data_IF_304206067759
#
_entry.id   IF_304206067759
#
_cell.length_a   1.000
_cell.length_b   1.000
_cell.length_c   1.000
_cell.angle_alpha   90.00
_cell.angle_beta   90.00
_cell.angle_gamma   90.00
#
_symmetry.space_group_name_H-M   'P 1'
#
loop_
_entity.id
_entity.type
_entity.pdbx_description
1 polymer ?
#
# COMPACT_ATOMS: atom_id res chain seq x y z
N UNK A 1 21.28 4.84 7.19
CA UNK A 1 22.47 4.76 5.89
C UNK A 1 23.03 5.66 6.05
N UNK A 2 22.82 6.83 5.52
CA UNK A 2 23.17 8.18 5.61
C UNK A 2 23.66 8.80 6.87
N UNK A 3 23.04 8.86 7.60
CA UNK A 3 23.49 9.48 9.14
C UNK A 3 24.70 8.70 9.69
N UNK A 4 24.40 7.35 9.75
CA UNK A 4 25.83 6.65 9.93
C UNK A 4 27.07 6.78 9.29
N UNK A 5 27.44 6.98 8.06
CA UNK A 5 27.97 7.09 7.27
C UNK A 5 28.85 8.68 7.24
N UNK A 6 28.06 9.79 8.00
CA UNK A 6 28.38 11.12 7.89
C UNK A 6 28.87 11.01 9.44
N UNK A 7 28.27 10.32 10.13
CA UNK A 7 28.80 10.94 11.57
C UNK A 7 30.17 9.71 11.81
N UNK A 8 30.31 8.82 10.96
CA UNK A 8 31.76 8.46 10.95
C UNK A 8 32.67 8.75 10.56
N UNK A 9 32.56 9.63 9.39
CA UNK A 9 32.95 10.64 8.62
C UNK A 9 33.54 11.55 9.67
N UNK A 10 32.38 12.84 10.03
CA UNK A 10 32.46 13.54 11.00
C UNK A 10 33.23 13.21 12.09
N UNK A 11 33.35 12.23 12.96
CA UNK A 11 34.20 12.22 13.71
C UNK A 11 36.02 11.46 13.71
N UNK A 12 36.14 10.77 12.45
CA UNK A 12 37.39 10.71 11.46
C UNK A 12 37.72 12.21 11.30
N UNK A 13 37.30 13.13 10.92
CA UNK A 13 37.66 14.36 10.72
C UNK A 13 38.07 15.28 11.96
N UNK A 14 37.10 15.23 12.66
CA UNK A 14 37.77 15.71 14.40
C UNK A 14 38.64 15.14 14.90
N UNK A 15 38.52 13.62 15.17
CA UNK A 15 40.07 12.48 15.13
C UNK A 15 41.87 13.62 14.36
N UNK A 16 41.46 13.89 13.13
CA UNK A 16 42.29 14.17 12.65
C UNK A 16 42.73 15.75 12.65
N UNK A 17 41.61 16.62 12.89
CA UNK A 17 41.94 17.68 13.54
C UNK A 17 42.55 17.90 15.04
N UNK A 18 41.87 17.44 15.94
CA UNK A 18 42.49 16.76 16.92
C UNK A 18 43.97 16.80 17.12
N UNK A 19 44.35 15.66 16.10
CA UNK A 19 45.93 14.90 16.27
C UNK A 19 46.91 16.78 15.77
N UNK A 20 46.58 17.23 14.52
CA UNK A 20 47.07 18.11 14.28
C UNK A 20 47.11 19.25 14.99
N UNK A 21 45.95 19.60 15.97
CA UNK A 21 46.09 20.93 16.83
C UNK A 21 47.01 20.15 18.15
N UNK A 22 46.86 19.23 18.72
CA UNK A 22 47.66 18.41 19.81
C UNK A 22 49.38 18.50 19.24
N UNK A 23 49.92 18.20 18.02
CA UNK A 23 51.55 18.17 17.55
C UNK A 23 51.67 19.74 16.92
N UNK A 24 50.66 20.49 16.83
CA UNK A 24 51.11 21.90 16.77
C UNK A 24 51.41 22.66 18.07
N UNK A 25 50.84 22.52 19.01
CA UNK A 25 51.00 22.44 20.52
C UNK A 25 51.77 22.10 20.98
N UNK A 26 52.79 20.99 20.79
CA UNK A 26 54.10 20.47 21.63
C UNK A 26 55.26 20.94 20.78
N UNK A 27 54.81 21.14 19.57
CA UNK A 27 55.88 21.80 18.68
C UNK A 27 56.43 23.41 19.31
N UNK A 28 54.91 24.17 19.86
CA UNK A 28 55.18 25.12 20.15
C UNK A 28 55.61 25.74 21.75
N UNK A 29 55.63 24.41 22.64
CA UNK A 29 56.00 24.78 23.78
C UNK A 29 57.83 24.32 23.84
N UNK A 30 58.05 25.75 24.72
CA UNK A 30 59.76 25.66 24.83
C UNK A 30 59.64 25.28 26.40
N UNK A 31 60.37 24.32 26.35
CA UNK A 31 60.96 23.69 27.39
C UNK A 31 62.17 23.94 27.86
N UNK A 32 62.83 24.43 28.99
CA UNK A 32 64.04 24.96 29.30
C UNK A 32 65.00 24.95 28.87
N UNK A 33 65.36 25.60 28.04
CA UNK A 33 66.73 25.69 26.92
C UNK A 33 67.81 25.72 28.49
N UNK A 34 68.94 24.59 28.11
CA UNK A 34 70.42 24.82 28.34
C UNK A 34 70.77 25.91 28.40
N UNK A 35 70.69 27.18 28.69
CA UNK A 35 71.64 28.53 28.22
C UNK A 35 72.22 28.48 29.09
N UNK A 36 72.95 29.51 28.38
CA UNK A 36 74.68 29.53 28.25
C UNK A 36 75.21 30.08 29.77
N UNK A 37 74.09 30.17 31.05
CA UNK A 37 74.30 30.31 32.57
C UNK A 37 74.18 29.08 33.05
N UNK A 38 73.60 28.04 32.68
CA UNK A 38 73.66 26.41 32.93
C UNK A 38 74.98 26.21 32.58
N UNK A 39 75.37 25.70 31.50
CA UNK A 39 76.78 25.42 30.77
C UNK A 39 77.85 26.21 31.21
N UNK A 40 77.64 27.32 31.63
CA UNK A 40 79.20 28.07 32.43
C UNK A 40 79.01 27.86 33.99
N UNK A 41 77.97 27.60 34.45
CA UNK A 41 77.85 26.80 35.87
C UNK A 41 78.46 25.01 35.80
N UNK A 42 78.26 24.66 35.05
CA UNK A 42 79.15 23.49 34.26
C UNK A 42 80.37 23.55 34.39
N UNK A 43 80.82 24.47 33.64
CA UNK A 43 82.28 24.81 33.19
C UNK A 43 83.22 25.10 34.86
N UNK A 44 82.36 25.69 35.60
CA UNK A 44 82.87 26.08 37.21
C UNK A 44 83.32 24.26 37.72
N UNK A 45 82.00 23.90 37.93
CA UNK A 45 82.20 22.36 38.72
C UNK A 45 83.08 21.52 37.49
N UNK A 46 83.33 21.49 36.05
CA UNK A 46 85.06 21.20 35.92
C UNK A 46 86.09 21.49 35.89
N UNK A 47 86.02 22.84 36.19
CA UNK A 47 87.32 23.18 36.46
C UNK A 47 87.93 22.85 38.06
N UNK A 48 86.67 22.83 38.83
CA UNK A 48 86.59 22.45 40.31
C UNK A 48 87.49 21.09 40.42
N UNK A 49 86.85 19.86 39.63
CA UNK A 49 87.16 18.84 39.84
C UNK A 49 88.48 17.87 39.07
N UNK A 50 88.78 18.93 38.00
CA UNK A 50 90.10 19.42 37.62
C UNK A 50 91.42 19.51 38.67
N UNK A 51 90.96 20.45 39.12
CA UNK A 51 91.77 20.96 40.33
C UNK A 51 91.54 20.18 41.85
N UNK A 52 91.03 18.95 41.99
CA UNK A 52 91.16 18.17 42.94
C UNK A 52 91.96 16.40 42.17
N UNK A 53 91.94 16.74 41.30
CA UNK A 53 93.22 15.13 40.30
C UNK A 53 92.31 14.26 39.93
N UNK A 54 90.93 14.31 39.58
CA UNK A 54 89.69 13.73 39.23
C UNK A 54 90.45 13.54 37.83
N UNK A 55 90.41 12.39 36.99
CA UNK A 55 90.50 11.99 35.88
C UNK A 55 89.35 12.37 34.48
N UNK A 56 90.43 12.84 33.42
CA UNK A 56 89.35 13.89 32.56
C UNK A 56 88.54 13.33 32.05
N UNK A 57 88.65 11.23 31.79
CA UNK A 57 87.71 10.43 31.52
C UNK A 57 86.48 10.74 32.64
N UNK A 58 86.57 10.68 33.40
CA UNK A 58 85.35 10.48 34.80
C UNK A 58 84.93 11.77 34.60
N UNK A 59 85.54 13.12 34.51
CA UNK A 59 84.72 14.50 34.05
C UNK A 59 84.02 14.63 32.86
N UNK A 60 84.50 13.76 32.09
CA UNK A 60 83.99 14.04 30.39
C UNK A 60 82.60 13.68 30.50
N UNK A 61 82.51 12.02 30.96
CA UNK A 61 81.50 11.57 31.62
C UNK A 61 80.33 12.13 32.17
N UNK A 62 80.77 12.30 33.65
CA UNK A 62 79.96 13.09 34.76
C UNK A 62 79.40 14.05 33.95
N UNK A 63 79.85 15.27 33.27
CA UNK A 63 79.02 16.35 32.60
C UNK A 63 78.60 16.35 31.00
N UNK A 64 79.23 14.94 30.33
CA UNK A 64 79.06 14.95 29.36
C UNK A 64 79.43 16.17 27.92
N UNK A 65 80.66 16.46 28.78
CA UNK A 65 81.70 17.33 27.68
C UNK A 65 83.21 16.70 27.39
N UNK A 66 83.90 17.43 26.08
CA UNK A 66 84.97 16.92 25.96
C UNK A 66 85.95 17.81 26.20
N UNK A 67 86.78 17.39 26.75
CA UNK A 67 87.68 18.13 27.75
C UNK A 67 88.87 18.17 26.58
N UNK A 68 89.88 18.70 26.26
CA UNK A 68 90.77 19.15 25.69
C UNK A 68 91.57 20.06 26.45
N UNK A 69 92.56 19.42 26.54
CA UNK A 69 94.25 20.15 27.35
C UNK A 69 95.40 20.73 26.86
N UNK A 70 94.65 21.48 25.59
CA UNK A 70 95.60 22.24 24.45
C UNK A 70 95.02 23.38 24.52
N UNK A 71 96.34 24.60 24.06
CA UNK A 71 95.85 25.91 23.88
C UNK A 71 95.82 26.17 21.95
N UNK A 72 96.29 25.05 21.63
CA UNK A 72 96.06 25.21 20.17
C UNK A 72 94.91 25.59 19.44
N UNK A 73 94.96 26.13 18.32
CA UNK A 73 93.50 26.48 17.87
C UNK A 73 93.66 25.36 16.41
N UNK A 74 94.77 25.44 16.14
CA UNK A 74 94.39 23.90 15.13
C UNK A 74 94.22 22.79 15.37
N UNK A 75 94.28 22.53 16.52
CA UNK A 75 93.58 21.16 16.88
C UNK A 75 92.84 20.42 16.27
N UNK A 76 93.15 19.19 15.92
CA UNK A 76 92.22 18.36 15.02
C UNK A 76 90.44 18.45 15.75
N UNK A 77 91.05 17.49 16.88
CA UNK A 77 89.92 17.08 17.95
C UNK A 77 88.99 18.71 18.54
N UNK A 78 89.44 20.06 18.15
CA UNK A 78 89.00 21.23 18.59
C UNK A 78 88.03 21.69 17.22
N UNK A 79 89.14 21.23 15.76
CA UNK A 79 88.05 21.38 14.80
C UNK A 79 87.11 20.98 14.10
N UNK A 80 86.92 19.56 15.03
CA UNK A 80 85.63 18.63 14.97
C UNK A 80 84.58 18.93 15.48
N UNK A 81 85.09 19.34 16.81
CA UNK A 81 83.69 19.84 17.80
C UNK A 81 83.21 20.82 17.27
N UNK A 82 83.70 21.88 16.49
CA UNK A 82 83.25 23.22 16.43
C UNK A 82 82.70 22.74 14.70
N UNK A 83 82.76 21.92 14.08
CA UNK A 83 82.27 21.69 12.80
C UNK A 83 80.99 20.83 13.69
N UNK A 84 80.94 20.33 14.52
CA UNK A 84 79.30 19.75 15.07
C UNK A 84 78.80 21.24 15.88
N UNK A 85 79.08 22.42 15.91
CA UNK A 85 78.56 23.46 16.77
C UNK A 85 78.51 22.95 18.02
N UNK A 86 79.55 22.37 18.56
CA UNK A 86 79.69 22.31 20.12
C UNK A 86 79.93 24.09 20.75
N UNK A 87 79.47 24.23 21.78
CA UNK A 87 79.68 25.57 22.96
C UNK A 87 81.04 24.69 23.31
N UNK A 88 81.76 25.83 22.83
CA UNK A 88 83.63 25.41 23.55
C UNK A 88 83.72 26.82 24.12
N UNK A 89 84.06 26.20 25.39
CA UNK A 89 84.40 27.60 26.25
C UNK A 89 85.65 26.93 27.10
N UNK A 90 86.55 28.03 27.42
CA UNK A 90 88.75 28.24 28.07
C UNK A 90 88.05 27.70 29.48
N UNK A 91 89.20 26.78 29.69
CA UNK A 91 89.69 26.18 30.78
C UNK A 91 90.50 27.25 31.05
N UNK A 92 90.03 28.03 32.51
CA UNK A 92 91.57 28.93 33.14
C UNK A 92 92.15 28.17 34.56
N UNK A 93 93.36 28.51 34.39
CA UNK A 93 94.32 28.13 36.24
C UNK A 93 95.19 29.38 36.15
N UNK A 94 94.70 30.28 37.22
CA UNK A 94 95.26 30.95 37.44
C UNK A 94 95.46 32.24 36.54
N UNK A 95 94.32 32.49 36.03
CA UNK A 95 93.97 33.15 34.49
C UNK A 95 95.05 33.05 33.44
N UNK A 96 95.22 31.52 33.34
CA UNK A 96 95.97 31.53 31.77
C UNK A 96 94.69 30.57 31.06
N UNK A 97 94.81 30.36 30.42
CA UNK A 97 94.30 29.22 29.57
C UNK A 97 94.79 27.60 29.48
N UNK A 98 94.78 26.99 30.14
CA UNK A 98 95.28 25.78 30.20
C UNK A 98 94.74 24.22 28.98
N UNK A 99 93.19 24.46 28.75
CA UNK A 99 92.50 24.15 27.77
C UNK A 99 91.12 24.41 27.21
N UNK A 100 90.14 23.72 26.54
CA UNK A 100 88.85 23.97 26.42
C UNK A 100 88.08 22.89 26.75
N UNK A 101 87.05 23.23 27.06
CA UNK A 101 86.14 22.29 27.30
C UNK A 101 84.69 22.39 26.12
N UNK A 102 84.09 21.54 25.88
CA UNK A 102 83.24 21.31 24.65
C UNK A 102 81.94 20.60 24.77
N UNK A 103 80.87 21.56 24.54
CA UNK A 103 79.35 20.61 24.90
C UNK A 103 78.81 20.55 23.40
N UNK A 104 78.70 19.19 23.44
CA UNK A 104 77.71 18.60 21.67
C UNK A 104 76.33 18.88 22.23
N UNK A 105 75.43 18.50 23.56
CA UNK A 105 74.42 18.26 23.44
C UNK A 105 73.89 19.50 23.75
N UNK A 106 73.80 20.65 23.49
CA UNK A 106 72.81 21.77 22.77
C UNK A 106 71.39 21.41 22.50
N UNK A 107 71.55 20.98 21.26
CA UNK A 107 70.23 20.77 20.40
C UNK A 107 69.76 19.07 20.36
N UNK A 108 70.45 18.54 20.31
CA UNK A 108 70.20 16.98 20.36
C UNK A 108 69.32 16.35 21.93
N UNK A 109 69.54 16.37 22.84
CA UNK A 109 68.84 15.42 23.70
C UNK A 109 67.23 16.19 23.65
N UNK A 110 67.12 17.44 23.96
CA UNK A 110 65.73 18.03 23.81
C UNK A 110 64.73 17.29 22.69
N UNK A 111 65.32 17.49 21.26
CA UNK A 111 64.79 17.34 20.12
C UNK A 111 64.63 15.76 20.06
N UNK A 112 65.15 15.17 20.51
CA UNK A 112 65.06 13.91 20.56
C UNK A 112 63.54 13.45 21.39
N UNK A 113 63.99 14.30 22.84
CA UNK A 113 62.45 13.84 23.72
C UNK A 113 61.17 14.41 23.50
N UNK A 114 61.35 15.29 22.71
CA UNK A 114 60.39 16.16 21.81
C UNK A 114 59.22 14.86 20.75
N UNK A 115 60.83 14.42 19.71
CA UNK A 115 60.29 13.96 18.94
C UNK A 115 59.39 12.44 19.42
N UNK A 116 60.13 11.54 20.88
CA UNK A 116 59.84 10.27 21.60
C UNK A 116 58.10 10.76 22.00
N UNK A 117 57.84 12.53 22.39
CA UNK A 117 56.85 12.24 23.05
C UNK A 117 56.08 12.90 21.91
N UNK A 118 55.67 13.41 21.04
CA UNK A 118 55.21 12.96 19.76
C UNK A 118 54.57 11.86 18.99
N UNK A 119 55.74 10.97 18.60
CA UNK A 119 55.55 9.26 18.30
C UNK A 119 54.92 8.44 19.34
N UNK A 120 54.73 8.43 20.71
CA UNK A 120 54.01 7.98 21.89
C UNK A 120 52.70 8.83 21.55
N UNK A 121 51.81 9.90 21.50
CA UNK A 121 50.93 9.96 21.52
C UNK A 121 50.12 9.66 19.97
N UNK A 122 50.73 9.93 19.04
CA UNK A 122 50.34 9.46 18.08
C UNK A 122 50.37 8.13 17.61
N UNK A 123 50.82 7.22 18.72
CA UNK A 123 49.99 5.53 18.40
C UNK A 123 48.92 5.70 19.46
N UNK A 124 49.08 6.39 20.60
CA UNK A 124 47.84 6.76 21.45
C UNK A 124 46.57 6.97 20.93
N UNK A 125 46.84 7.53 19.86
CA UNK A 125 45.35 8.58 19.10
C UNK A 125 44.94 7.63 18.09
N UNK A 126 45.98 6.72 17.56
CA UNK A 126 45.57 5.71 16.43
C UNK A 126 44.89 4.50 17.53
N UNK A 127 45.09 4.03 18.17
CA UNK A 127 44.76 3.20 18.98
C UNK A 127 43.56 2.80 19.13
N UNK A 128 43.13 4.69 19.56
CA UNK A 128 41.95 5.00 19.49
C UNK A 128 40.92 5.07 19.05
N UNK A 129 41.60 5.48 17.72
CA UNK A 129 40.77 5.87 16.24
C UNK A 129 40.36 4.21 15.77
N UNK A 130 41.41 3.24 15.90
CA UNK A 130 40.96 1.93 15.80
C UNK A 130 39.67 1.29 16.44
N UNK A 131 40.04 1.60 17.92
CA UNK A 131 39.14 0.95 18.57
C UNK A 131 37.70 1.81 18.25
N UNK A 132 37.51 3.05 18.31
CA UNK A 132 36.08 3.71 17.89
C UNK A 132 35.28 3.42 16.63
N UNK A 133 36.36 2.87 16.04
CA UNK A 133 36.00 2.42 14.25
C UNK A 133 35.40 1.28 14.51
N UNK A 134 36.34 0.56 15.17
CA UNK A 134 36.09 -0.87 15.14
C UNK A 134 34.26 -1.29 16.11
N UNK A 135 34.33 -0.35 17.04
CA UNK A 135 33.10 -0.59 18.08
C UNK A 135 31.95 -0.06 16.49
N UNK A 136 32.30 1.11 16.19
CA UNK A 136 31.35 1.40 15.24
C UNK A 136 30.84 0.31 13.87
N UNK A 137 31.94 -0.24 13.75
CA UNK A 137 31.74 -1.49 12.43
C UNK A 137 30.59 -2.81 13.56
N UNK A 138 30.80 -2.79 14.73
CA UNK A 138 30.11 -3.90 15.62
C UNK A 138 28.96 -3.44 15.71
N UNK A 139 28.56 -2.14 15.86
CA UNK A 139 26.96 -1.30 15.81
C UNK A 139 26.55 -1.41 14.68
N UNK A 140 27.36 -1.19 13.39
CA UNK A 140 26.63 -1.33 12.14
C UNK A 140 26.30 -2.83 11.67
N UNK A 141 27.21 -4.00 12.11
CA UNK A 141 27.46 -5.20 11.20
C UNK A 141 25.98 -5.77 12.40
N UNK A 142 26.04 -5.77 13.41
CA UNK A 142 25.02 -6.17 14.41
C UNK A 142 23.61 -5.83 15.19
N UNK A 143 23.42 -4.42 15.09
CA UNK A 143 22.57 -3.50 15.26
C UNK A 143 21.95 -2.57 14.04
N UNK A 144 22.62 -1.55 13.23
CA UNK A 144 21.87 -1.13 12.11
C UNK A 144 21.60 -1.89 11.20
N UNK A 145 22.22 -2.88 10.43
CA UNK A 145 21.65 -3.31 9.44
C UNK A 145 20.96 -4.53 9.82
N UNK A 146 20.77 -5.30 10.48
CA UNK A 146 19.44 -5.97 10.94
C UNK A 146 18.19 -5.13 11.11
N UNK A 147 18.21 -4.40 11.49
CA UNK A 147 16.95 -2.97 12.09
C UNK A 147 16.83 -2.20 10.74
N UNK A 148 17.46 -2.09 9.62
CA UNK A 148 17.23 -2.35 8.49
C UNK A 148 16.33 -3.27 7.65
N UNK A 149 16.52 -4.27 7.69
CA UNK A 149 16.33 -5.53 7.15
C UNK A 149 14.98 -5.80 7.56
N UNK A 150 14.64 -6.19 8.90
CA UNK A 150 13.26 -6.05 9.72
C UNK A 150 12.17 -4.60 8.82
N UNK A 151 12.74 -3.67 8.86
CA UNK A 151 12.10 -2.17 8.39
C UNK A 151 11.51 -3.15 6.73
N UNK A 152 12.48 -3.75 6.20
CA UNK A 152 11.97 -4.41 4.95
C UNK A 152 11.09 -5.69 4.69
N UNK A 153 11.12 -6.16 5.65
CA UNK A 153 10.14 -7.37 6.10
C UNK A 153 8.74 -7.00 6.60
N UNK A 154 8.37 -5.93 7.14
CA UNK A 154 7.63 -4.83 7.90
C UNK A 154 6.94 -4.32 6.38
N UNK A 155 7.58 -4.19 5.76
CA UNK A 155 6.95 -3.30 4.09
C UNK A 155 6.42 -4.21 3.26
N UNK A 156 7.33 -5.70 3.45
CA UNK A 156 6.28 -6.67 3.05
C UNK A 156 5.08 -7.41 3.42
N UNK A 157 5.14 -7.17 4.28
CA UNK A 157 4.10 -7.88 5.24
C UNK A 157 2.54 -6.87 4.53
N UNK A 158 3.15 -5.47 5.03
CA UNK A 158 2.20 -4.31 4.71
C UNK A 158 1.72 -4.46 3.31
N UNK A 159 2.26 -4.72 2.16
CA UNK A 159 1.74 -4.58 0.96
C UNK A 159 1.09 -6.02 0.86
N UNK A 160 1.07 -7.02 1.31
CA UNK A 160 0.01 -8.58 1.62
C UNK A 160 1.02 -9.67 1.10
N UNK A 161 2.84 -9.59 1.02
CA UNK A 161 3.41 -10.57 0.92
C UNK A 161 3.53 -11.01 1.86
N UNK A 162 2.97 -12.45 2.12
CA UNK A 162 2.76 -12.83 3.52
C UNK A 162 3.72 -14.48 3.01
N UNK A 163 4.01 -14.33 2.05
CA UNK A 163 5.02 -15.56 1.54
C UNK A 163 6.60 -15.46 1.44
N UNK A 164 7.08 -14.57 1.88
CA UNK A 164 8.14 -14.44 1.76
C UNK A 164 9.33 -14.57 3.01
N UNK A 165 10.09 -15.33 2.78
CA UNK A 165 10.65 -16.04 3.91
C UNK A 165 11.56 -14.93 5.25
N UNK A 166 11.24 -14.90 6.22
CA UNK A 166 12.16 -13.78 7.46
C UNK A 166 13.26 -14.84 7.77
N UNK A 167 14.73 -14.24 7.29
CA UNK A 167 15.79 -14.75 7.82
C UNK A 167 16.04 -14.87 9.25
N UNK A 168 15.60 -16.07 9.80
CA UNK A 168 15.75 -15.70 11.47
C UNK A 168 17.08 -15.72 11.95
N UNK A 169 17.38 -14.78 12.51
CA UNK A 169 19.04 -14.43 13.29
C UNK A 169 18.46 -14.80 14.65
N UNK A 170 18.57 -16.56 15.16
CA UNK A 170 18.65 -17.13 16.41
C UNK A 170 19.41 -16.75 17.44
N UNK A 171 20.60 -16.30 17.37
CA UNK A 171 21.42 -16.03 17.75
C UNK A 171 22.22 -13.53 18.08
N UNK A 172 21.00 -13.09 17.82
CA UNK A 172 21.42 -12.00 17.54
C UNK A 172 20.32 -11.30 18.59
N UNK A 173 20.58 -10.08 19.26
CA UNK A 173 19.80 -9.60 20.10
C UNK A 173 18.28 -9.03 19.47
N UNK A 174 18.14 -9.27 18.44
CA UNK A 174 16.91 -9.45 17.94
C UNK A 174 16.54 -10.47 17.44
N UNK A 175 16.51 -11.40 17.90
CA UNK A 175 15.95 -12.88 17.82
C UNK A 175 14.85 -13.20 18.08
N UNK A 176 14.32 -12.75 19.57
CA UNK A 176 13.17 -12.72 19.73
C UNK A 176 11.86 -11.92 18.93
N UNK A 177 12.55 -10.81 18.34
CA UNK A 177 11.78 -9.98 17.58
C UNK A 177 11.48 -10.04 16.38
N UNK A 178 12.37 -11.01 15.80
CA UNK A 178 12.14 -11.74 14.32
C UNK A 178 11.28 -12.74 14.62
N UNK A 179 11.35 -13.36 15.36
CA UNK A 179 10.80 -14.45 15.90
C UNK A 179 8.76 -13.69 16.13
N UNK A 180 8.75 -13.44 16.73
CA UNK A 180 7.83 -12.60 16.99
C UNK A 180 7.27 -12.06 15.17
N UNK A 181 7.83 -11.44 14.47
CA UNK A 181 7.22 -10.87 13.37
C UNK A 181 7.04 -12.59 12.38
N UNK A 182 7.81 -13.35 12.54
CA UNK A 182 7.67 -14.29 12.10
C UNK A 182 6.25 -14.84 12.19
N UNK A 183 5.52 -15.37 13.35
CA UNK A 183 4.79 -15.51 14.00
C UNK A 183 3.68 -14.60 13.44
N UNK A 184 3.59 -13.08 13.66
CA UNK A 184 2.81 -12.35 13.05
C UNK A 184 2.23 -12.37 11.78
N UNK A 185 3.55 -12.61 10.79
CA UNK A 185 3.06 -13.70 9.18
C UNK A 185 2.35 -14.65 9.28
N UNK A 186 2.47 -15.82 9.81
CA UNK A 186 2.20 -16.53 9.81
C UNK A 186 0.80 -16.54 10.24
N UNK A 187 0.46 -15.84 11.57
CA UNK A 187 -1.12 -15.68 11.95
C UNK A 187 -1.76 -14.85 10.73
N UNK A 188 -1.31 -13.79 10.05
CA UNK A 188 -2.22 -13.31 9.41
C UNK A 188 -2.33 -13.98 8.16
N UNK A 189 -1.39 -14.67 7.48
CA UNK A 189 -1.42 -15.59 6.22
C UNK A 189 -2.15 -16.55 6.53
N UNK A 190 -2.48 -17.46 8.34
CA UNK A 190 -3.67 -18.33 8.30
C UNK A 190 -4.86 -17.83 8.50
N UNK A 191 -4.63 -16.56 8.81
CA UNK A 191 -6.11 -15.39 8.89
C UNK A 191 -6.99 -15.42 7.78
N UNK A 192 -6.30 -14.97 7.02
CA UNK A 192 -6.89 -14.58 5.23
C UNK A 192 -6.76 -15.60 4.46
N UNK A 193 -6.47 -16.61 5.11
CA UNK A 193 -6.89 -18.16 4.30
C UNK A 193 -8.06 -18.61 4.70
N UNK A 194 -8.30 -17.94 6.22
CA UNK A 194 -9.34 -18.83 6.74
C UNK A 194 -10.77 -17.76 6.34
N UNK A 195 -10.37 -16.83 6.17
CA UNK A 195 -11.28 -15.68 5.70
C UNK A 195 -11.77 -15.79 4.16
N UNK A 196 -10.83 -15.91 3.61
CA UNK A 196 -11.19 -16.97 2.14
C UNK A 196 -12.22 -17.92 2.01
N UNK A 197 -11.23 -18.65 2.64
CA UNK A 197 -12.26 -19.99 2.71
C UNK A 197 -14.20 -19.98 3.41
N UNK A 198 -14.15 -19.11 4.62
CA UNK A 198 -15.19 -18.86 4.98
C UNK A 198 -16.23 -17.69 4.03
N UNK A 199 -15.43 -17.05 2.87
CA UNK A 199 -16.70 -16.39 1.76
C UNK A 199 -16.86 -17.17 0.89
N UNK A 200 -15.80 -17.80 0.72
CA UNK A 200 -16.36 -19.24 -0.22
C UNK A 200 -16.90 -20.66 0.12
N UNK A 201 -17.26 -20.69 1.54
CA UNK A 201 -18.13 -21.30 2.08
C UNK A 201 -19.55 -20.67 1.73
N UNK A 202 -19.40 -19.02 2.27
CA UNK A 202 -20.22 -18.74 2.28
C UNK A 202 -21.05 -18.68 1.03
N UNK A 203 -20.55 -18.03 0.14
CA UNK A 203 -21.22 -18.35 -1.54
C UNK A 203 -21.88 -19.68 -1.85
N UNK A 204 -21.49 -20.53 -1.92
CA UNK A 204 -21.46 -22.51 -2.29
C UNK A 204 -22.57 -22.86 -1.43
N UNK A 205 -23.11 -21.88 0.29
CA UNK A 205 -23.81 -22.64 0.99
C UNK A 205 -25.40 -21.60 0.55
N UNK A 206 -25.23 -20.28 0.09
CA UNK A 206 -25.71 -19.12 -0.59
C UNK A 206 -26.47 -20.28 -2.15
N UNK A 207 -25.67 -20.27 -2.75
CA UNK A 207 -26.05 -21.14 -3.95
C UNK A 207 -26.74 -22.42 -3.86
N UNK A 208 -26.35 -23.43 -2.83
CA UNK A 208 -27.02 -24.74 -2.85
C UNK A 208 -28.61 -24.20 -2.01
N UNK A 209 -28.65 -23.28 -1.48
CA UNK A 209 -30.22 -23.13 -0.36
C UNK A 209 -30.81 -22.25 -1.61
N UNK A 210 -30.53 -21.94 -2.58
CA UNK A 210 -31.10 -21.39 -3.50
C UNK A 210 -32.05 -22.16 -4.94
N UNK A 211 -31.06 -23.31 -5.33
CA UNK A 211 -31.74 -24.16 -6.02
C UNK A 211 -32.53 -25.35 -5.26
N UNK A 212 -32.36 -25.21 -3.90
CA UNK A 212 -32.77 -26.00 -2.98
C UNK A 212 -35.01 -25.90 -2.65
N UNK A 213 -34.80 -24.32 -2.48
CA UNK A 213 -35.89 -23.22 -2.42
C UNK A 213 -36.36 -23.34 -4.10
N UNK A 214 -35.78 -22.89 -4.77
CA UNK A 214 -36.55 -22.53 -6.27
C UNK A 214 -37.20 -23.79 -6.56
N UNK A 215 -36.96 -24.98 -6.44
CA UNK A 215 -37.54 -26.36 -6.76
C UNK A 215 -39.05 -26.32 -6.26
N UNK A 216 -39.07 -26.55 -5.04
CA UNK A 216 -40.52 -26.88 -4.21
C UNK A 216 -41.55 -25.26 -4.35
N UNK A 217 -40.57 -24.09 -4.94
CA UNK A 217 -41.62 -22.73 -5.08
C UNK A 217 -42.19 -23.37 -6.54
N UNK A 218 -41.24 -23.70 -7.62
CA UNK A 218 -41.68 -23.90 -8.67
C UNK A 218 -42.80 -25.10 -8.89
N UNK A 219 -42.55 -25.99 -7.80
CA UNK A 219 -43.67 -27.06 -7.90
C UNK A 219 -44.80 -26.43 -7.33
N UNK A 220 -44.98 -25.50 -5.87
CA UNK A 220 -46.04 -24.69 -5.52
C UNK A 220 -46.58 -24.01 -7.10
N UNK A 221 -45.57 -23.55 -7.38
CA UNK A 221 -46.49 -22.35 -8.20
C UNK A 221 -47.12 -23.43 -9.76
N UNK A 222 -46.83 -24.66 -10.25
CA UNK A 222 -47.17 -25.47 -10.92
C UNK A 222 -48.47 -26.23 -10.48
N UNK A 223 -48.50 -26.56 -9.21
CA UNK A 223 -49.53 -26.88 -8.82
C UNK A 223 -50.83 -25.85 -8.53
N UNK A 224 -50.68 -24.88 -8.06
CA UNK A 224 -51.41 -23.67 -8.07
C UNK A 224 -52.01 -23.50 -9.38
N UNK A 225 -51.39 -23.14 -10.39
CA UNK A 225 -51.91 -22.97 -11.85
C UNK A 225 -52.73 -24.28 -12.49
N UNK A 226 -52.57 -25.63 -11.94
CA UNK A 226 -53.49 -26.57 -12.52
C UNK A 226 -54.26 -26.68 -11.56
N UNK A 227 -54.09 -25.95 -10.27
CA UNK A 227 -55.54 -26.11 -9.01
C UNK A 227 -56.91 -24.93 -10.08
N UNK A 228 -55.87 -23.68 -10.26
CA UNK A 228 -57.07 -22.75 -10.76
C UNK A 228 -57.70 -22.90 -12.13
N UNK A 229 -56.89 -23.97 -12.86
CA UNK A 229 -57.35 -24.37 -14.21
C UNK A 229 -58.36 -24.81 -14.38
N UNK A 230 -58.33 -25.57 -13.26
CA UNK A 230 -58.98 -27.12 -12.88
C UNK A 230 -60.32 -26.39 -12.26
N UNK A 231 -60.78 -25.90 -11.27
CA UNK A 231 -61.13 -24.28 -10.64
C UNK A 231 -61.99 -23.54 -11.65
N UNK A 232 -61.42 -22.70 -12.92
CA UNK A 232 -61.99 -22.07 -13.92
C UNK A 232 -62.87 -23.09 -15.10
N UNK A 233 -62.08 -23.88 -14.84
CA UNK A 233 -63.08 -24.74 -16.22
C UNK A 233 -64.52 -25.57 -15.28
N UNK A 234 -64.44 -25.80 -13.68
CA UNK A 234 -65.47 -26.29 -12.96
C UNK A 234 -66.79 -24.57 -13.49
N UNK A 235 -65.88 -23.54 -12.88
CA UNK A 235 -66.87 -22.71 -12.79
C UNK A 235 -67.29 -21.90 -14.37
N UNK A 236 -66.65 -22.31 -15.58
CA UNK A 236 -67.60 -22.33 -16.54
C UNK A 236 -68.46 -22.93 -17.46
N UNK A 237 -68.34 -24.64 -16.73
CA UNK A 237 -68.97 -25.49 -16.64
C UNK A 237 -70.37 -24.96 -16.34
N UNK A 238 -70.60 -24.65 -15.17
CA UNK A 238 -71.97 -24.32 -14.17
C UNK A 238 -72.57 -23.35 -14.91
N UNK A 239 -71.11 -21.81 -15.06
CA UNK A 239 -71.92 -21.11 -15.74
C UNK A 239 -72.73 -20.85 -17.50
N UNK A 240 -72.22 -22.00 -18.07
CA UNK A 240 -72.58 -22.49 -19.06
C UNK A 240 -73.59 -23.08 -19.13
N UNK A 241 -73.95 -23.71 -18.10
CA UNK A 241 -74.89 -24.68 -17.98
C UNK A 241 -76.55 -23.72 -17.33
N UNK A 242 -76.03 -22.61 -16.73
CA UNK A 242 -77.10 -21.70 -16.24
C UNK A 242 -77.82 -20.62 -17.14
N UNK A 243 -76.59 -20.69 -18.81
CA UNK A 243 -77.35 -19.79 -19.57
C UNK A 243 -78.27 -20.82 -20.84
N UNK A 244 -77.98 -21.91 -20.95
CA UNK A 244 -78.83 -23.05 -21.88
C UNK A 244 -80.20 -23.86 -21.05
N UNK A 245 -81.00 -23.58 -20.62
CA UNK A 245 -81.51 -24.13 -19.37
C UNK A 245 -82.15 -25.48 -20.12
N UNK A 246 -81.80 -26.21 -20.77
CA UNK A 246 -82.60 -27.32 -21.64
C UNK A 246 -82.36 -29.15 -21.45
N UNK A 247 -81.14 -28.46 -20.48
CA UNK A 247 -80.56 -30.19 -20.60
C UNK A 247 -80.09 -31.07 -18.60
N UNK A 248 -81.26 -30.27 -18.19
CA UNK A 248 -81.19 -30.62 -16.61
C UNK A 248 -82.13 -30.14 -15.83
N UNK A 249 -83.50 -30.47 -15.72
CA UNK A 249 -84.98 -29.73 -14.94
C UNK A 249 -84.39 -29.71 -13.30
N UNK A 250 -83.43 -30.83 -12.58
CA UNK A 250 -83.30 -31.08 -11.01
C UNK A 250 -82.59 -30.81 -10.48
N UNK A 251 -81.19 -29.90 -10.97
CA UNK A 251 -80.71 -29.15 -10.14
C UNK A 251 -81.15 -28.12 -9.76
N UNK A 252 -81.37 -27.74 -8.29
CA UNK A 252 -81.64 -26.72 -7.80
C UNK A 252 -80.60 -25.59 -8.04
N UNK A 253 -81.46 -24.12 -8.22
CA UNK A 253 -80.53 -23.11 -8.32
C UNK A 253 -79.60 -22.32 -7.24
N UNK A 254 -80.07 -23.25 -5.94
CA UNK A 254 -79.11 -22.96 -4.99
C UNK A 254 -77.73 -23.86 -4.95
N UNK A 255 -78.26 -24.94 -5.61
CA UNK A 255 -76.51 -25.73 -5.85
C UNK A 255 -75.68 -25.19 -6.82
N UNK A 256 -76.13 -24.60 -7.40
CA UNK A 256 -75.61 -24.07 -8.67
C UNK A 256 -74.60 -22.59 -8.15
N UNK A 257 -75.20 -22.05 -7.58
CA UNK A 257 -74.90 -21.06 -6.77
C UNK A 257 -73.74 -21.20 -5.73
N UNK A 258 -74.11 -22.25 -4.84
CA UNK A 258 -72.91 -22.97 -3.84
C UNK A 258 -71.65 -23.60 -4.48
N UNK A 259 -72.11 -24.03 -5.76
CA UNK A 259 -70.62 -24.38 -6.50
C UNK A 259 -69.99 -23.71 -7.18
N UNK A 260 -70.13 -22.67 -7.36
CA UNK A 260 -70.04 -21.26 -8.26
C UNK A 260 -69.48 -20.25 -7.20
N UNK A 261 -69.58 -20.27 -5.99
CA UNK A 261 -69.09 -19.73 -5.01
C UNK A 261 -68.03 -20.74 -4.17
N UNK A 262 -67.90 -21.56 -4.15
CA UNK A 262 -66.84 -22.85 -4.04
C UNK A 262 -65.55 -22.95 -4.85
N UNK A 263 -65.97 -22.50 -6.13
CA UNK A 263 -65.18 -22.44 -7.29
C UNK A 263 -64.23 -21.03 -7.37
N UNK A 264 -64.94 -20.00 -7.00
CA UNK A 264 -64.30 -18.83 -6.43
C UNK A 264 -63.28 -18.74 -5.35
N UNK A 265 -64.01 -19.40 -4.45
CA UNK A 265 -63.62 -19.70 -3.26
C UNK A 265 -61.61 -19.87 -3.18
N UNK A 266 -61.98 -21.24 -4.08
CA UNK A 266 -60.66 -22.03 -4.45
C UNK A 266 -59.55 -21.48 -5.07
N UNK A 267 -60.73 -20.53 -6.37
CA UNK A 267 -59.53 -19.84 -7.32
C UNK A 267 -58.86 -18.50 -6.48
N UNK A 268 -59.82 -18.03 -5.69
CA UNK A 268 -59.13 -16.98 -4.59
C UNK A 268 -57.73 -17.07 -3.08
N UNK A 269 -58.04 -18.73 -2.95
CA UNK A 269 -56.81 -19.33 -2.39
C UNK A 269 -55.65 -19.36 -2.64
N UNK A 270 -55.76 -20.25 -4.15
CA UNK A 270 -54.83 -20.69 -4.95
C UNK A 270 -54.26 -19.25 -5.57
N UNK A 271 -54.72 -18.33 -5.44
CA UNK A 271 -53.98 -16.83 -6.01
C UNK A 271 -52.71 -16.46 -5.32
N UNK A 272 -53.84 -16.49 -3.45
CA UNK A 272 -53.19 -16.19 -2.81
C UNK A 272 -51.86 -16.51 -2.27
N UNK A 273 -51.85 -18.38 -2.51
CA UNK A 273 -50.60 -19.58 -2.08
C UNK A 273 -50.15 -18.89 -3.29
N UNK A 274 -50.34 -18.67 -4.54
CA UNK A 274 -49.04 -18.50 -5.43
C UNK A 274 -48.41 -17.35 -5.52
N UNK A 275 -49.29 -16.21 -5.02
CA UNK A 275 -49.06 -14.84 -4.97
C UNK A 275 -47.64 -14.82 -3.72
N UNK A 276 -47.94 -15.75 -2.48
CA UNK A 276 -46.82 -16.12 -1.20
C UNK A 276 -45.60 -16.73 -2.07
N UNK A 277 -46.06 -17.82 -2.81
CA UNK A 277 -44.48 -18.92 -3.43
C UNK A 277 -43.88 -17.73 -4.46
N UNK A 278 -44.42 -16.49 -5.15
CA UNK A 278 -44.46 -15.72 -5.82
C UNK A 278 -43.08 -14.66 -5.20
N UNK A 279 -43.64 -14.24 -3.68
CA UNK A 279 -42.73 -13.33 -2.46
C UNK A 279 -41.83 -14.11 -1.65
N UNK A 280 -41.75 -15.44 -1.92
CA UNK A 280 -40.31 -16.68 -1.53
C UNK A 280 -39.49 -16.40 -2.51
N UNK A 281 -39.93 -16.65 -3.87
CA UNK A 281 -39.25 -16.81 -5.00
C UNK A 281 -37.75 -15.74 -5.23
N UNK A 282 -39.36 -14.40 -4.60
CA UNK A 282 -37.99 -13.11 -5.18
C UNK A 282 -37.42 -12.54 -4.18
N UNK A 283 -37.94 -12.86 -2.71
CA UNK A 283 -36.77 -13.16 -1.20
C UNK A 283 -35.64 -13.55 -1.09
N UNK A 284 -35.83 -14.49 -1.89
CA UNK A 284 -34.33 -16.06 -2.29
C UNK A 284 -33.98 -15.08 -2.91
N UNK A 285 -33.96 -14.52 -4.46
CA UNK A 285 -33.22 -13.68 -5.29
C UNK A 285 -32.50 -12.67 -4.72
N UNK A 286 -33.14 -12.11 -3.68
CA UNK A 286 -32.56 -11.04 -3.44
C UNK A 286 -31.26 -10.81 -2.38
N UNK A 287 -31.72 -12.17 -1.52
CA UNK A 287 -30.73 -12.62 -0.65
C UNK A 287 -29.55 -13.29 -1.18
N UNK A 288 -30.15 -13.62 -2.56
CA UNK A 288 -28.76 -14.58 -3.18
C UNK A 288 -28.04 -13.47 -4.10
N UNK A 289 -28.72 -12.42 -4.62
CA UNK A 289 -27.75 -10.96 -5.24
C UNK A 289 -27.15 -10.26 -4.03
N UNK A 290 -27.51 -9.88 -2.22
CA UNK A 290 -27.39 -9.31 -1.89
C UNK A 290 -25.71 -10.29 -1.04
N UNK A 291 -25.93 -11.39 -1.12
CA UNK A 291 -24.69 -12.02 -0.77
C UNK A 291 -23.87 -12.34 -1.46
N UNK A 292 -24.28 -12.21 -3.02
CA UNK A 292 -23.40 -12.50 -4.06
C UNK A 292 -22.77 -11.18 -4.30
N UNK A 293 -23.14 -9.60 -3.88
CA UNK A 293 -22.43 -8.89 -3.80
C UNK A 293 -21.93 -8.07 -3.31
N UNK A 294 -22.07 -8.65 -1.95
CA UNK A 294 -20.70 -8.80 -1.01
C UNK A 294 -19.56 -9.53 -0.81
N UNK A 295 -19.94 -10.73 -1.52
CA UNK A 295 -19.27 -11.83 -1.84
C UNK A 295 -18.65 -12.23 -3.05
N UNK A 296 -19.05 -11.22 -4.06
CA UNK A 296 -18.40 -11.39 -5.47
C UNK A 296 -18.41 -9.56 -5.85
N UNK A 297 -17.11 -8.89 -6.18
CA UNK A 297 -16.75 -7.94 -7.26
C UNK A 297 -17.81 -8.52 -8.32
N UNK A 298 -19.09 -7.79 -8.65
CA UNK A 298 -19.89 -7.94 -9.01
C UNK A 298 -19.49 -7.88 -11.06
N UNK A 299 -19.22 -9.78 -11.26
CA UNK A 299 -18.10 -10.30 -12.46
C UNK A 299 -18.66 -9.70 -13.87
N UNK A 300 -18.23 -8.66 -14.63
CA UNK A 300 -18.44 -8.12 -15.82
C UNK A 300 -18.03 -8.42 -17.20
N UNK A 301 -17.95 -9.21 -17.53
CA UNK A 301 -17.23 -10.01 -18.62
C UNK A 301 -17.23 -8.86 -19.85
N UNK A 302 -16.37 -8.09 -19.61
CA UNK A 302 -16.79 -6.42 -20.83
C UNK A 302 -15.87 -7.33 -22.32
N UNK A 303 -16.48 -7.23 -23.07
CA UNK A 303 -16.27 -8.18 -24.37
C UNK A 303 -16.48 -6.89 -25.57
N UNK A 304 -15.71 -7.02 -27.18
CA UNK A 304 -16.17 -6.13 -28.30
C UNK A 304 -17.78 -6.84 -28.35
N UNK A 305 -18.51 -6.35 -28.83
CA UNK A 305 -19.92 -6.56 -29.22
C UNK A 305 -20.48 -5.52 -30.10
N UNK A 306 -21.53 -5.99 -31.00
CA UNK A 306 -21.93 -5.32 -32.40
C UNK A 306 -22.87 -4.59 -31.38
N UNK A 307 -23.52 -3.44 -31.65
CA UNK A 307 -24.36 -2.98 -31.46
C UNK A 307 -25.78 -3.30 -31.66
N UNK A 308 -26.17 -4.26 -32.92
CA UNK A 308 -27.13 -4.25 -33.81
C UNK A 308 -27.76 -5.39 -32.54
N UNK A 309 -26.88 -6.50 -31.60
CA UNK A 309 -27.22 -7.20 -30.50
C UNK A 309 -28.35 -6.59 -29.57
N UNK A 310 -28.54 -5.19 -29.31
CA UNK A 310 -29.73 -4.16 -28.42
C UNK A 310 -30.63 -4.49 -29.17
N UNK A 311 -30.84 -4.09 -30.72
CA UNK A 311 -31.32 -4.13 -31.52
C UNK A 311 -32.32 -5.32 -31.78
N UNK A 312 -31.89 -6.40 -32.29
CA UNK A 312 -32.76 -7.93 -31.49
C UNK A 312 -33.09 -7.81 -30.22
N UNK A 313 -32.74 -7.57 -29.10
CA UNK A 313 -33.33 -7.22 -28.14
C UNK A 313 -34.60 -6.76 -27.87
N UNK A 314 -34.39 -5.52 -28.29
CA UNK A 314 -35.91 -4.69 -28.12
C UNK A 314 -36.85 -4.83 -29.39
N UNK A 315 -36.42 -5.64 -30.77
CA UNK A 315 -37.34 -5.95 -31.28
C UNK A 315 -38.12 -7.49 -30.87
N UNK A 316 -37.23 -8.72 -30.18
CA UNK A 316 -37.64 -9.74 -29.30
C UNK A 316 -38.72 -9.46 -28.22
N UNK A 317 -38.40 -8.16 -27.29
CA UNK A 317 -39.43 -7.69 -26.51
C UNK A 317 -40.43 -7.16 -27.00
N UNK A 318 -40.24 -5.97 -27.85
CA UNK A 318 -41.88 -5.72 -28.45
C UNK A 318 -42.94 -6.28 -28.89
N UNK A 319 -42.63 -7.77 -29.07
CA UNK A 319 -43.38 -8.54 -29.08
C UNK A 319 -44.75 -8.83 -27.99
N UNK A 320 -44.15 -8.80 -26.90
CA UNK A 320 -44.40 -9.12 -25.41
C UNK A 320 -45.15 -7.34 -24.87
N UNK A 321 -44.28 -6.65 -25.25
CA UNK A 321 -44.48 -5.31 -24.76
C UNK A 321 -44.77 -3.98 -25.69
N UNK A 322 -45.76 -2.97 -25.27
CA UNK A 322 -45.65 -1.77 -26.50
C UNK A 322 -44.47 -0.95 -26.28
N UNK A 323 -43.75 -1.53 -27.41
CA UNK A 323 -42.48 -0.71 -27.25
C UNK A 323 -42.06 -0.10 -28.85
N UNK A 324 -41.65 1.29 -28.95
CA UNK A 324 -41.45 1.83 -29.95
C UNK A 324 -40.21 2.59 -29.67
N UNK A 325 -39.16 2.26 -31.36
CA UNK A 325 -37.78 2.74 -31.75
C UNK A 325 -38.08 3.72 -31.99
N UNK A 326 -37.92 4.86 -31.87
CA UNK A 326 -37.99 5.60 -32.52
C UNK A 326 -36.95 6.42 -34.08
N UNK A 327 -35.71 5.22 -33.57
CA UNK A 327 -34.64 5.77 -34.50
C UNK A 327 -33.93 4.11 -34.90
N UNK A 328 -32.89 4.62 -35.91
CA UNK A 328 -32.13 3.13 -35.85
C UNK A 328 -31.04 3.14 -35.43
N UNK A 329 -30.56 1.84 -34.51
CA UNK A 329 -29.24 2.02 -33.81
C UNK A 329 -28.21 2.30 -34.63
N UNK A 330 -27.25 3.08 -34.66
CA UNK A 330 -26.11 3.18 -35.43
C UNK A 330 -25.25 1.91 -35.28
N UNK A 331 -24.69 1.04 -36.43
CA UNK A 331 -23.89 0.22 -36.28
C UNK A 331 -22.57 0.70 -36.05
N UNK A 332 -21.99 -0.31 -34.95
CA UNK A 332 -20.73 0.06 -34.28
C UNK A 332 -20.45 -0.82 -33.39
N UNK A 333 -19.09 -0.80 -33.08
CA UNK A 333 -18.52 -1.94 -31.56
C UNK A 333 -18.85 -1.28 -30.20
N UNK A 334 -18.86 -1.95 -29.57
CA UNK A 334 -18.93 -1.59 -28.05
C UNK A 334 -19.10 -2.54 -27.21
N UNK A 335 -18.37 -1.93 -25.78
CA UNK A 335 -17.78 -2.26 -24.99
C UNK A 335 -19.32 -2.88 -23.77
N UNK A 336 -19.42 -4.31 -23.63
CA UNK A 336 -20.50 -4.73 -22.91
C UNK A 336 -20.50 -5.77 -22.68
N UNK A 337 -21.22 -6.67 -21.61
CA UNK A 337 -21.00 -7.92 -21.47
C UNK A 337 -22.87 -8.41 -21.94
N UNK A 338 -22.98 -9.06 -22.66
CA UNK A 338 -24.16 -9.54 -23.13
C UNK A 338 -25.04 -9.65 -22.23
N UNK A 339 -24.86 -11.00 -21.35
CA UNK A 339 -25.80 -11.10 -20.66
C UNK A 339 -26.11 -10.21 -19.31
N UNK A 340 -25.36 -9.19 -18.89
CA UNK A 340 -25.51 -8.15 -18.01
C UNK A 340 -26.70 -7.28 -18.48
N UNK A 341 -26.03 -6.75 -20.31
CA UNK A 341 -27.01 -5.90 -21.01
C UNK A 341 -28.45 -6.29 -20.87
N UNK A 342 -29.07 -7.68 -21.06
CA UNK A 342 -30.05 -8.00 -20.90
C UNK A 342 -30.79 -7.28 -19.54
N UNK A 343 -30.03 -8.47 -18.48
CA UNK A 343 -30.55 -7.90 -17.15
C UNK A 343 -30.76 -6.22 -17.07
N UNK A 344 -29.87 -5.41 -17.57
CA UNK A 344 -30.03 -4.04 -17.77
C UNK A 344 -31.32 -3.55 -18.38
N UNK A 345 -31.51 -4.07 -19.06
CA UNK A 345 -32.66 -3.45 -19.94
C UNK A 345 -34.39 -4.10 -19.04
N UNK A 346 -33.91 -5.43 -19.08
CA UNK A 346 -35.26 -6.29 -18.07
C UNK A 346 -35.53 -5.08 -16.81
N UNK A 347 -34.64 -4.66 -16.60
CA UNK A 347 -34.81 -3.93 -14.76
C UNK A 347 -35.45 -2.77 -15.62
N UNK A 348 -34.95 -1.60 -15.99
CA UNK A 348 -35.46 -0.60 -16.34
C UNK A 348 -37.24 -0.77 -17.16
N UNK A 349 -37.37 -1.39 -18.21
CA UNK A 349 -38.55 -1.84 -18.98
C UNK A 349 -39.61 -2.39 -17.78
N UNK A 350 -39.04 -3.27 -17.32
CA UNK A 350 -39.85 -3.96 -16.11
C UNK A 350 -40.50 -2.87 -15.14
N UNK A 351 -39.30 -2.08 -14.30
CA UNK A 351 -39.46 -0.78 -13.76
C UNK A 351 -40.72 0.04 -14.88
N UNK A 352 -40.91 0.77 -15.93
CA UNK A 352 -41.32 1.22 -16.86
C UNK A 352 -42.81 0.57 -17.06
N UNK A 353 -42.90 -0.59 -16.92
CA UNK A 353 -44.49 -1.61 -16.96
C UNK A 353 -44.71 -1.30 -15.35
N UNK A 354 -44.33 -1.62 -14.39
CA UNK A 354 -44.70 -1.65 -13.80
C UNK A 354 -45.37 -0.50 -12.87
N UNK A 355 -44.66 0.95 -13.32
CA UNK A 355 -44.93 2.17 -12.96
C UNK A 355 -45.90 2.82 -13.53
N UNK A 356 -45.60 3.03 -14.76
CA UNK A 356 -46.09 3.94 -15.72
C UNK A 356 -47.63 3.35 -16.09
N UNK A 357 -46.93 1.96 -16.88
CA UNK A 357 -47.95 1.30 -17.68
C UNK A 357 -49.03 1.65 -18.96
N UNK A 358 -47.47 2.99 -19.69
CA UNK A 358 -47.65 2.96 -20.84
C UNK A 358 -46.82 2.88 -21.76
N UNK A 359 -47.25 3.19 -23.55
CA UNK A 359 -46.28 3.10 -24.75
C UNK A 359 -44.48 3.56 -24.26
N UNK A 360 -43.42 2.74 -24.22
CA UNK A 360 -42.16 2.86 -23.67
C UNK A 360 -41.04 3.26 -25.40
N UNK A 361 -40.87 4.42 -25.28
CA UNK A 361 -40.01 4.91 -26.23
C UNK A 361 -38.36 4.39 -26.07
N UNK A 362 -38.20 4.04 -27.23
CA UNK A 362 -36.51 3.84 -27.06
C UNK A 362 -35.85 4.98 -28.08
N UNK A 363 -34.72 5.67 -27.81
CA UNK A 363 -33.83 6.43 -28.71
C UNK A 363 -32.62 6.29 -28.60
N UNK A 364 -31.92 6.07 -29.84
CA UNK A 364 -30.24 6.06 -30.23
C UNK A 364 -30.10 7.37 -30.11
N UNK A 365 -28.54 7.86 -30.02
CA UNK A 365 -27.92 8.55 -30.14
C UNK A 365 -26.25 8.46 -29.86
N UNK A 366 -25.49 9.37 -30.39
CA UNK A 366 -24.26 9.48 -29.85
C UNK A 366 -23.80 10.47 -28.71
N UNK A 367 -22.94 10.11 -27.66
CA UNK A 367 -22.46 11.17 -26.91
C UNK A 367 -21.07 10.86 -26.93
N UNK A 368 -20.34 12.24 -26.76
CA UNK A 368 -19.00 12.39 -26.68
C UNK A 368 -18.73 12.82 -25.55
N UNK A 369 -17.78 11.95 -24.53
CA UNK A 369 -17.46 12.22 -22.80
C UNK A 369 -15.85 13.19 -23.11
N UNK A 370 -15.61 13.42 -22.06
CA UNK A 370 -14.68 14.71 -21.67
C UNK A 370 -13.19 14.07 -22.46
N UNK A 371 -12.55 15.34 -22.96
CA UNK A 371 -10.99 15.24 -23.62
C UNK A 371 -9.97 14.36 -23.17
N UNK A 372 -9.78 13.21 -23.39
CA UNK A 372 -8.54 12.61 -22.96
C UNK A 372 -7.17 13.37 -22.83
N UNK A 373 -6.10 13.25 -22.11
CA UNK A 373 -5.05 13.87 -21.28
C UNK A 373 -4.04 13.37 -23.13
N UNK A 374 -4.09 12.52 -24.26
CA UNK A 374 -4.24 12.17 -26.17
C UNK A 374 -4.89 13.22 -26.67
N UNK A 375 -5.51 13.98 -26.00
CA UNK A 375 -6.36 14.58 -26.99
C UNK A 375 -7.74 13.79 -27.96
N UNK A 376 -7.88 12.99 -27.57
CA UNK A 376 -8.89 11.87 -27.88
C UNK A 376 -10.24 12.53 -27.32
N UNK A 377 -11.54 11.69 -27.82
CA UNK A 377 -12.63 12.16 -27.04
C UNK A 377 -13.55 10.70 -26.48
N UNK A 378 -13.52 10.19 -25.37
CA UNK A 378 -14.41 8.76 -25.29
C UNK A 378 -15.60 9.27 -26.14
N UNK A 379 -15.96 8.28 -27.37
CA UNK A 379 -17.08 8.18 -27.82
C UNK A 379 -18.33 7.37 -27.09
N UNK A 380 -19.67 7.36 -26.37
CA UNK A 380 -20.23 6.91 -26.55
C UNK A 380 -21.93 6.39 -27.09
N UNK A 381 -22.40 5.04 -27.22
CA UNK A 381 -23.74 5.22 -27.59
C UNK A 381 -24.54 5.48 -26.30
N UNK A 382 -25.74 6.43 -26.92
CA UNK A 382 -26.32 6.70 -25.99
C UNK A 382 -27.55 6.28 -26.18
N UNK A 383 -28.43 5.08 -25.02
CA UNK A 383 -29.82 4.76 -25.47
C UNK A 383 -30.64 5.33 -24.30
N UNK A 384 -31.43 6.49 -24.75
CA UNK A 384 -32.60 6.87 -24.11
C UNK A 384 -33.63 5.85 -24.22
N UNK A 385 -33.91 5.65 -22.99
CA UNK A 385 -35.52 4.68 -22.45
C UNK A 385 -36.50 5.59 -21.41
N UNK A 386 -37.57 5.75 -22.74
CA UNK A 386 -38.48 7.14 -21.94
C UNK A 386 -39.76 5.99 -22.03
N UNK A 387 -40.51 6.60 -20.06
CA UNK A 387 -41.83 5.74 -19.97
C UNK A 387 -42.62 7.22 -19.84
N UNK A 388 -44.41 7.45 -20.11
CA UNK A 388 -45.16 8.53 -20.25
C UNK A 388 -46.14 8.10 -18.57
N UNK A 389 -45.57 7.62 -17.63
CA UNK A 389 -45.69 7.77 -16.74
C UNK A 389 -45.71 8.90 -15.64
N UNK A 390 -46.15 8.73 -14.20
CA UNK A 390 -46.41 10.13 -13.89
C UNK A 390 -44.83 10.83 -12.93
N UNK A 391 -43.58 9.64 -13.35
CA UNK A 391 -42.59 10.25 -13.34
C UNK A 391 -42.14 9.79 -11.92
N UNK A 392 -41.11 10.38 -11.44
CA UNK A 392 -41.00 10.06 -10.07
C UNK A 392 -40.75 11.44 -9.59
N UNK A 393 -41.00 11.44 -8.08
CA UNK A 393 -41.00 12.44 -7.52
C UNK A 393 -39.55 13.01 -6.93
N UNK A 394 -39.29 14.83 -7.31
CA UNK A 394 -37.91 15.06 -7.44
C UNK A 394 -37.07 14.70 -6.06
N UNK A 395 -37.86 14.88 -4.67
CA UNK A 395 -37.16 14.26 -3.43
C UNK A 395 -36.71 12.83 -2.98
N UNK A 396 -37.52 12.18 -4.00
CA UNK A 396 -36.82 10.37 -4.37
C UNK A 396 -36.31 10.15 -5.33
N UNK A 397 -36.18 11.11 -6.58
CA UNK A 397 -35.33 10.99 -8.06
C UNK A 397 -33.61 10.93 -7.40
N UNK A 398 -33.49 11.14 -6.29
CA UNK A 398 -31.49 10.92 -6.62
C UNK A 398 -31.78 9.90 -5.35
N UNK A 399 -32.50 9.10 -4.98
CA UNK A 399 -32.89 7.99 -3.99
C UNK A 399 -33.18 6.63 -4.51
N UNK A 400 -33.89 6.78 -6.06
CA UNK A 400 -34.09 5.87 -6.53
C UNK A 400 -33.33 4.72 -7.10
N UNK A 401 -31.68 5.72 -6.79
CA UNK A 401 -31.02 4.27 -7.53
C UNK A 401 -30.00 3.68 -6.14
N UNK A 402 -30.43 4.19 -5.23
CA UNK A 402 -29.65 3.95 -3.68
C UNK A 402 -30.45 2.37 -3.60
N UNK A 403 -29.16 1.40 -2.75
CA UNK A 403 -29.73 -0.02 -2.47
C UNK A 403 -31.17 0.06 -1.90
N UNK A 404 -31.87 -0.96 -1.92
CA UNK A 404 -33.65 -1.11 -1.13
C UNK A 404 -34.53 0.45 -1.03
N UNK A 405 -34.42 1.26 -1.67
CA UNK A 405 -35.11 2.25 -1.52
C UNK A 405 -36.05 1.87 -2.31
N UNK A 406 -37.30 2.33 -2.04
CA UNK A 406 -38.81 2.05 -2.32
C UNK A 406 -39.39 3.51 -2.09
N UNK A 407 -39.90 4.09 -3.50
CA UNK A 407 -40.90 5.18 -3.44
C UNK A 407 -42.31 5.17 -2.64
N UNK A 408 -43.00 6.55 -1.75
CA UNK A 408 -43.94 6.43 -0.79
C UNK A 408 -45.19 5.97 -1.20
N UNK A 409 -45.59 5.69 -2.30
CA UNK A 409 -47.18 5.42 -2.85
C UNK A 409 -46.82 4.17 -3.55
N UNK A 410 -46.05 3.01 -3.23
CA UNK A 410 -45.88 1.41 -3.59
C UNK A 410 -46.33 0.42 -2.94
N UNK A 411 -47.61 0.59 -2.19
CA UNK A 411 -47.88 -0.51 -1.45
C UNK A 411 -48.05 -1.70 -1.21
N UNK A 412 -49.05 -1.70 -3.15
CA UNK A 412 -49.56 -2.86 -3.99
C UNK A 412 -48.35 -3.33 -5.46
N UNK A 413 -47.56 -2.55 -5.31
CA UNK A 413 -46.68 -3.17 -6.19
C UNK A 413 -45.51 -3.93 -5.84
N UNK A 414 -45.25 -5.53 -6.77
CA UNK A 414 -44.00 -5.88 -6.23
C UNK A 414 -42.57 -5.86 -6.67
N UNK A 415 -41.46 -5.82 -5.81
CA UNK A 415 -40.10 -4.87 -5.97
C UNK A 415 -39.47 -4.73 -5.24
N UNK A 416 -37.97 -4.98 -4.72
CA UNK A 416 -36.99 -4.73 -3.80
C UNK A 416 -36.43 -3.51 -3.68
N UNK A 417 -36.49 -2.68 -4.85
CA UNK A 417 -35.21 -1.78 -4.79
C UNK A 417 -34.04 -1.70 -5.00
N UNK A 418 -33.99 -2.98 -5.94
CA UNK A 418 -32.31 -3.33 -6.24
C UNK A 418 -32.12 -3.07 -7.53
N UNK A 419 -33.49 -3.27 -8.62
CA UNK A 419 -33.19 -3.22 -10.22
C UNK A 419 -32.46 -1.88 -10.81
N UNK A 420 -32.56 -0.39 -10.28
CA UNK A 420 -32.09 0.76 -10.53
C UNK A 420 -30.43 0.54 -10.22
N UNK A 421 -30.42 0.37 -9.34
CA UNK A 421 -28.79 0.19 -8.57
C UNK A 421 -28.03 -0.57 -9.05
N UNK A 422 -28.52 -1.82 -9.74
CA UNK A 422 -27.60 -2.99 -10.48
C UNK A 422 -27.59 -2.33 -11.72
N UNK A 423 -28.37 -1.70 -12.52
CA UNK A 423 -28.34 -1.14 -13.47
C UNK A 423 -27.06 -0.07 -13.64
N UNK A 424 -27.18 1.13 -12.91
CA UNK A 424 -25.70 1.61 -12.50
C UNK A 424 -24.77 1.16 -12.26
N UNK A 425 -24.73 0.00 -11.26
CA UNK A 425 -23.40 -0.67 -11.32
C UNK A 425 -23.25 -1.19 -12.51
N UNK A 426 -23.55 -1.91 -13.18
CA UNK A 426 -23.62 -2.75 -14.33
C UNK A 426 -22.78 -1.99 -15.23
N UNK A 427 -23.29 -0.35 -15.70
CA UNK A 427 -23.03 0.14 -16.90
C UNK A 427 -21.46 0.88 -16.78
N UNK A 428 -21.60 1.34 -15.05
CA UNK A 428 -20.11 2.13 -14.53
C UNK A 428 -19.32 0.58 -14.70
N UNK A 429 -19.61 -0.34 -14.46
CA UNK A 429 -18.29 -1.31 -14.51
C UNK A 429 -18.06 -1.91 -15.94
N UNK A 430 -19.02 -1.73 -17.15
CA UNK A 430 -18.75 -1.85 -18.53
C UNK A 430 -17.68 -0.65 -18.63
N UNK A 431 -17.48 0.07 -18.48
CA UNK A 431 -17.43 1.50 -18.45
C UNK A 431 -17.88 2.55 -19.11
N UNK A 432 -19.25 2.53 -18.79
CA UNK A 432 -20.37 2.98 -19.66
C UNK A 432 -20.81 4.10 -18.52
N UNK A 433 -21.85 4.31 -18.29
CA UNK A 433 -22.66 5.66 -17.19
C UNK A 433 -24.33 4.84 -17.55
N UNK A 434 -25.27 5.80 -16.32
CA UNK A 434 -26.51 6.46 -16.42
C UNK A 434 -26.53 7.33 -16.07
N UNK A 435 -27.82 8.22 -16.97
CA UNK A 435 -28.38 9.18 -16.46
C UNK A 435 -29.57 8.73 -16.59
N UNK A 436 -30.44 9.70 -15.22
CA UNK A 436 -31.92 9.67 -15.12
C UNK A 436 -32.38 10.67 -14.67
N UNK A 437 -33.80 11.46 -15.22
CA UNK A 437 -34.12 12.10 -14.76
C UNK A 437 -36.16 12.48 -15.49
N UNK A 438 -36.54 13.38 -14.94
CA UNK A 438 -38.20 13.29 -15.61
C UNK A 438 -38.53 14.40 -16.61
N UNK A 439 -39.85 13.80 -17.74
CA UNK A 439 -39.72 14.79 -18.85
C UNK A 439 -40.92 14.21 -19.35
N UNK A 440 -41.77 14.49 -18.99
CA UNK A 440 -43.19 14.20 -19.18
C UNK A 440 -43.07 12.60 -19.33
N UNK A 441 -42.60 12.19 -17.77
CA UNK A 441 -42.72 10.64 -17.62
C UNK A 441 -41.56 10.19 -17.35
N UNK A 442 -40.73 9.02 -16.41
CA UNK A 442 -39.23 8.48 -16.40
C UNK A 442 -38.66 8.37 -17.89
N UNK A 443 -37.27 8.91 -17.56
CA UNK A 443 -36.20 9.04 -18.76
C UNK A 443 -34.80 8.31 -17.73
N UNK A 444 -34.38 6.83 -18.62
CA UNK A 444 -33.30 6.63 -18.28
C UNK A 444 -32.45 6.45 -19.30
N UNK A 445 -30.92 7.20 -19.43
CA UNK A 445 -29.95 7.62 -20.30
C UNK A 445 -29.09 6.25 -19.82
N UNK A 446 -28.57 5.47 -20.95
CA UNK A 446 -27.64 4.38 -20.54
C UNK A 446 -26.56 5.30 -21.95
N UNK A 447 -25.23 4.48 -21.36
CA UNK A 447 -24.24 5.38 -22.23
C UNK A 447 -22.80 4.06 -22.09
N UNK A 448 -22.88 3.09 -22.99
CA UNK A 448 -21.90 2.29 -23.83
C UNK A 448 -20.72 2.84 -24.48
N UNK A 449 -19.76 2.41 -23.80
CA UNK A 449 -18.51 2.98 -24.66
C UNK A 449 -18.05 2.45 -26.05
N UNK A 450 -17.85 3.04 -27.52
CA UNK A 450 -17.57 2.40 -28.06
C UNK A 450 -15.79 1.88 -28.40
N UNK A 451 -16.07 1.06 -29.06
CA UNK A 451 -14.36 0.52 -29.87
C UNK A 451 -14.17 1.12 -30.63
N UNK A 452 -12.50 1.65 -30.54
CA UNK A 452 -12.13 1.88 -31.26
C UNK A 452 -11.99 3.76 -31.37
N UNK A 453 -11.76 4.41 -30.31
CA UNK A 453 -12.11 5.73 -31.23
C UNK A 453 -10.67 6.74 -30.36
#
# INVERSE_FOLDING_TARGET
MKLFRTTTIIFVLVMIVGIIFFVRRINKTEYGKKDVVYYNDQLHNVQADLLLGVSEEEIEKKYNCSIIMSTNPDEPELIKLISKRALVMDITRDGEIVGKVAWTDIEDDLENQKSSLIRSVIIIWVIIMVGVLGIMLMIYLFMIRPVNEMKGYSEEIARGNLDAPISIHRNNIFGSFTESFDIMREELKASKEREMQAEKAKKEMVAELSHDIKTPVATIQTTCEVMKLKAERKLEKTLNANNNPQDDPTRTIAETDETVAEAKDIIEKVDMISAKADVINQLMQNIFHATLDELDHIHVEKREESSLIIKEYFDRMNMNVSLTLENDIPECLIYMDKLRMEQVFDNIIGNSMKYAGTDINVIFGEATGAKRSDGGNDRFLKITVRDHGPGVPEEELPLIVEKYYRGGDVRDKTGYGIGLYLVKTYMEKQGGGMEYYNDNGFVVELYFKKVGC
#
